data_IF_604664691160
#
_entry.id   IF_604664691160
#
_cell.length_a   1.000
_cell.length_b   1.000
_cell.length_c   1.000
_cell.angle_alpha   90.00
_cell.angle_beta   90.00
_cell.angle_gamma   90.00
#
_symmetry.space_group_name_H-M   'P 1'
#
loop_
_entity.id
_entity.type
_entity.pdbx_description
1 polymer ?
#
# COMPACT_ATOMS: atom_id res chain seq x y z
N UNK A 1 6.30 53.02 -27.77
CA UNK A 1 5.57 51.61 -27.43
C UNK A 1 6.26 50.85 -26.35
N UNK A 2 6.50 51.45 -24.75
CA UNK A 2 7.25 50.47 -24.17
C UNK A 2 6.94 49.20 -24.09
N UNK A 3 7.81 48.20 -24.21
CA UNK A 3 8.13 46.99 -23.89
C UNK A 3 8.20 46.43 -22.26
N UNK A 4 7.11 45.74 -21.89
CA UNK A 4 6.78 45.41 -20.38
C UNK A 4 8.46 44.88 -20.24
N UNK A 5 8.98 45.67 -19.14
CA UNK A 5 10.22 45.99 -18.29
C UNK A 5 10.21 45.09 -17.50
N UNK A 6 11.08 43.76 -18.04
CA UNK A 6 11.32 42.33 -16.66
C UNK A 6 10.82 41.49 -16.99
N UNK A 7 10.23 40.31 -17.76
CA UNK A 7 10.07 39.25 -16.92
C UNK A 7 11.26 38.31 -16.47
N UNK A 8 11.52 38.98 -15.38
CA UNK A 8 12.45 38.24 -14.71
C UNK A 8 12.32 36.38 -14.45
N UNK A 9 13.56 36.11 -14.89
CA UNK A 9 13.60 34.48 -15.01
C UNK A 9 13.47 33.57 -13.85
N UNK A 10 12.16 32.79 -14.28
CA UNK A 10 12.44 32.15 -12.80
C UNK A 10 13.60 31.88 -11.92
N UNK A 11 13.86 31.55 -10.60
CA UNK A 11 15.16 31.28 -9.98
C UNK A 11 15.07 29.48 -10.11
N UNK A 12 16.04 28.81 -10.54
CA UNK A 12 16.15 27.83 -10.72
C UNK A 12 15.57 26.72 -9.99
N UNK A 13 14.92 27.12 -8.76
CA UNK A 13 14.59 26.88 -7.59
C UNK A 13 13.01 26.65 -7.85
N UNK A 14 12.35 27.17 -8.86
CA UNK A 14 10.74 27.21 -8.95
C UNK A 14 10.84 25.96 -10.32
N UNK A 15 12.52 25.66 -10.87
CA UNK A 15 12.00 24.50 -11.62
C UNK A 15 11.97 22.99 -10.89
N UNK A 16 12.52 23.61 -10.14
CA UNK A 16 12.98 22.59 -9.17
C UNK A 16 11.42 22.17 -8.13
N UNK A 17 10.30 23.01 -8.12
CA UNK A 17 8.85 22.75 -7.90
C UNK A 17 8.35 21.58 -8.89
N UNK A 18 8.65 21.46 -10.54
CA UNK A 18 8.04 21.14 -11.43
C UNK A 18 8.43 19.82 -11.27
N UNK A 19 9.75 19.13 -11.12
CA UNK A 19 10.18 18.12 -11.07
C UNK A 19 9.92 17.32 -9.62
N UNK A 20 10.00 17.93 -8.10
CA UNK A 20 9.34 17.53 -7.04
C UNK A 20 8.03 17.08 -6.93
N UNK A 21 6.84 17.85 -7.69
CA UNK A 21 5.60 17.84 -8.01
C UNK A 21 5.75 16.24 -8.93
N UNK A 22 5.93 16.26 -9.96
CA UNK A 22 5.94 15.20 -10.92
C UNK A 22 6.74 13.52 -9.80
N UNK A 23 7.65 13.89 -9.34
CA UNK A 23 8.17 13.12 -8.51
C UNK A 23 7.17 12.81 -7.46
N UNK A 24 6.53 13.42 -6.85
CA UNK A 24 5.56 13.11 -5.41
C UNK A 24 4.54 12.65 -6.27
N UNK A 25 4.50 12.53 -7.13
CA UNK A 25 3.35 12.29 -8.10
C UNK A 25 3.31 10.70 -8.49
N UNK A 26 4.46 10.66 -9.24
CA UNK A 26 4.73 9.26 -9.58
C UNK A 26 4.93 8.12 -8.40
N UNK A 27 5.15 8.57 -7.08
CA UNK A 27 5.82 8.10 -6.06
C UNK A 27 3.80 7.81 -5.22
N UNK A 28 2.73 8.37 -5.48
CA UNK A 28 1.46 8.48 -5.35
C UNK A 28 0.71 6.84 -6.06
N UNK A 29 1.27 7.52 -7.36
CA UNK A 29 0.27 6.73 -8.56
C UNK A 29 1.05 4.77 -8.48
N UNK A 30 2.55 4.87 -8.09
CA UNK A 30 3.40 3.57 -7.29
C UNK A 30 2.54 2.90 -6.00
N UNK A 31 2.23 4.12 -5.48
CA UNK A 31 2.12 3.36 -3.91
C UNK A 31 0.65 2.48 -4.09
N UNK A 32 -0.08 3.59 -5.08
CA UNK A 32 -1.73 3.16 -5.18
C UNK A 32 -1.61 2.23 -5.77
N UNK A 33 -0.59 1.90 -7.01
CA UNK A 33 -0.81 0.82 -7.95
C UNK A 33 0.00 -0.46 -6.60
N UNK A 34 0.87 -0.63 -5.92
CA UNK A 34 1.52 -1.40 -5.54
C UNK A 34 0.34 -1.46 -4.68
N UNK A 35 -0.28 -1.36 -3.50
CA UNK A 35 -1.58 -1.51 -3.18
C UNK A 35 -2.98 -2.21 -3.38
N UNK A 36 -3.05 -1.64 -4.99
CA UNK A 36 -4.56 -2.80 -5.99
C UNK A 36 -3.54 -4.08 -6.30
N UNK A 37 -2.40 -4.15 -6.16
CA UNK A 37 -1.55 -5.58 -6.93
C UNK A 37 -1.81 -6.52 -5.43
N UNK A 38 -1.32 -5.81 -3.94
CA UNK A 38 -1.14 -6.36 -2.56
C UNK A 38 -2.57 -6.86 -2.41
N UNK A 39 -3.65 -6.10 -2.61
CA UNK A 39 -5.14 -6.41 -2.33
C UNK A 39 -5.73 -7.85 -3.50
N UNK A 40 -5.12 -7.29 -4.55
CA UNK A 40 -5.20 -9.33 -5.63
C UNK A 40 -4.36 -9.85 -5.18
N UNK A 41 -3.22 -10.14 -4.66
CA UNK A 41 -2.64 -11.44 -4.30
C UNK A 41 -2.94 -11.71 -2.86
N UNK A 42 -3.65 -10.96 -1.64
CA UNK A 42 -4.75 -11.70 -0.40
C UNK A 42 -6.10 -12.32 -1.08
N UNK A 43 -6.29 -11.71 -1.97
CA UNK A 43 -7.30 -12.44 -2.27
C UNK A 43 -7.57 -13.68 -3.48
N UNK A 44 -6.26 -13.80 -3.99
CA UNK A 44 -5.74 -15.21 -4.74
C UNK A 44 -4.90 -15.74 -3.60
N UNK A 45 -4.41 -15.43 -2.58
CA UNK A 45 -4.20 -16.42 -1.65
C UNK A 45 -4.94 -16.91 -1.03
N UNK A 46 -6.36 -16.80 -0.62
CA UNK A 46 -7.25 -17.53 -0.48
C UNK A 46 -7.77 -18.71 -1.09
N UNK A 47 -7.48 -18.61 -2.28
CA UNK A 47 -8.17 -19.88 -3.30
C UNK A 47 -6.49 -20.47 -3.58
N UNK A 48 -5.42 -20.38 -3.50
CA UNK A 48 -4.38 -21.34 -3.54
C UNK A 48 -4.71 -22.36 -2.37
N UNK A 49 -3.98 -23.69 -3.39
CA UNK A 49 -4.42 -25.04 -2.00
C UNK A 49 -2.91 -25.34 -1.68
N UNK A 50 -3.33 -25.77 -0.60
CA UNK A 50 -1.97 -26.37 -0.18
C UNK A 50 -1.02 -27.59 -1.04
N UNK A 51 -0.99 -27.68 -1.32
CA UNK A 51 -0.40 -28.73 -2.41
C UNK A 51 0.70 -29.84 -1.77
N UNK A 52 1.81 -28.86 -0.68
CA UNK A 52 2.29 -29.30 -0.23
C UNK A 52 2.17 -30.19 0.91
N UNK A 53 0.89 -30.31 1.25
CA UNK A 53 0.44 -31.49 2.31
C UNK A 53 0.11 -32.67 1.39
N UNK A 54 0.53 -32.94 0.05
CA UNK A 54 -0.04 -33.90 -0.58
C UNK A 54 1.08 -35.12 -0.42
N UNK A 55 2.49 -34.92 -0.31
CA UNK A 55 3.46 -34.98 -0.15
C UNK A 55 3.93 -35.54 0.77
N UNK A 56 2.93 -36.48 1.80
CA UNK A 56 3.67 -36.80 3.33
C UNK A 56 3.43 -35.61 4.27
N UNK A 57 2.67 -35.00 3.92
CA UNK A 57 2.58 -33.29 4.59
C UNK A 57 1.55 -34.10 5.75
N UNK A 58 0.59 -34.77 5.73
CA UNK A 58 0.11 -35.30 6.94
C UNK A 58 0.03 -36.23 7.68
N UNK A 59 0.13 -36.31 8.99
CA UNK A 59 0.60 -37.23 9.90
C UNK A 59 -0.92 -37.28 11.13
N UNK A 60 -1.24 -38.80 11.80
CA UNK A 60 -2.35 -38.65 12.75
C UNK A 60 -3.52 -37.44 12.38
N UNK A 61 -3.59 -37.09 11.14
CA UNK A 61 -4.95 -36.67 10.58
C UNK A 61 -4.65 -35.10 11.14
N UNK A 62 -3.45 -34.38 11.14
CA UNK A 62 -2.62 -33.59 11.08
C UNK A 62 -1.86 -32.79 10.40
N UNK A 63 -1.37 -31.31 9.86
CA UNK A 63 -0.78 -31.19 8.89
C UNK A 63 0.64 -30.95 9.78
N UNK A 64 1.77 -31.04 8.61
CA UNK A 64 3.31 -30.90 8.90
C UNK A 64 3.84 -30.18 8.69
N UNK A 65 5.22 -29.95 8.64
CA UNK A 65 5.73 -28.77 8.48
C UNK A 65 5.14 -27.84 7.90
N UNK A 66 3.85 -27.08 9.09
CA UNK A 66 3.41 -26.50 9.11
C UNK A 66 3.26 -25.44 10.10
N UNK A 67 3.32 -24.06 10.57
CA UNK A 67 3.60 -23.35 11.72
C UNK A 67 2.62 -23.93 13.25
N UNK A 68 1.57 -24.15 12.69
CA UNK A 68 0.32 -24.44 13.22
C UNK A 68 0.08 -25.90 13.00
N UNK A 69 -0.33 -27.19 13.67
CA UNK A 69 -0.41 -27.85 13.16
C UNK A 69 -1.95 -28.44 13.37
N UNK A 70 -2.95 -28.70 12.00
CA UNK A 70 -3.76 -28.52 11.74
C UNK A 70 -4.93 -29.51 11.28
N UNK A 71 -6.30 -29.92 11.59
CA UNK A 71 -6.75 -30.75 10.57
C UNK A 71 -6.93 -30.85 9.24
N UNK A 72 -6.54 -32.03 8.52
CA UNK A 72 -6.99 -31.73 7.32
C UNK A 72 -7.34 -32.57 6.50
N UNK A 73 -8.64 -31.62 6.18
CA UNK A 73 -10.04 -31.94 4.93
C UNK A 73 -9.88 -32.16 3.87
N UNK A 74 -9.99 -33.29 3.04
CA UNK A 74 -10.27 -33.28 1.52
C UNK A 74 -11.50 -33.66 0.99
N UNK A 75 -11.62 -33.00 0.13
CA UNK A 75 -13.17 -33.02 -0.64
C UNK A 75 -12.79 -34.69 -1.85
N UNK A 76 -13.71 -35.56 -2.15
CA UNK A 76 -13.73 -36.36 -3.03
C UNK A 76 -13.86 -35.31 -4.79
N UNK A 77 -13.34 -35.60 -5.34
CA UNK A 77 -13.41 -35.28 -7.08
C UNK A 77 -14.34 -36.28 -7.71
N UNK A 78 -14.13 -37.29 -7.44
CA UNK A 78 -15.43 -38.40 -8.27
C UNK A 78 -15.61 -39.44 -6.73
N UNK A 79 -17.18 -39.98 -7.22
CA UNK A 79 -17.61 -40.66 -6.39
C UNK A 79 -16.43 -42.42 -6.68
N UNK A 80 -16.45 -43.02 -4.98
CA UNK A 80 -15.82 -44.14 -5.31
C UNK A 80 -16.73 -44.60 -4.38
N UNK A 81 -16.40 -46.47 -4.96
CA UNK A 81 -17.23 -47.33 -4.26
C UNK A 81 -16.12 -48.75 -3.69
N UNK A 82 -16.44 -48.78 -2.69
CA UNK A 82 -15.05 -50.01 -2.00
C UNK A 82 -15.92 -51.25 -1.53
N UNK A 83 -15.23 -51.98 -1.13
CA UNK A 83 -15.79 -53.04 -0.31
C UNK A 83 -16.44 -52.65 0.70
N UNK A 84 -16.06 -51.58 1.52
CA UNK A 84 -16.63 -51.03 2.95
C UNK A 84 -16.88 -49.86 3.07
N UNK A 85 -17.15 -48.97 1.83
CA UNK A 85 -17.26 -48.04 1.85
C UNK A 85 -18.04 -47.26 0.62
N UNK A 86 -19.02 -46.73 0.75
CA UNK A 86 -18.91 -45.82 -0.67
C UNK A 86 -19.24 -44.10 -0.34
N UNK A 87 -18.23 -43.50 -1.32
CA UNK A 87 -17.85 -41.87 -0.84
C UNK A 87 -18.26 -41.03 -2.46
N UNK A 88 -19.35 -40.34 -1.77
CA UNK A 88 -19.91 -39.58 -3.51
C UNK A 88 -19.08 -38.20 -4.02
N UNK A 89 -18.79 -38.22 -5.20
CA UNK A 89 -18.05 -36.80 -5.93
C UNK A 89 -18.40 -35.30 -4.60
N UNK A 90 -18.06 -34.58 -4.51
CA UNK A 90 -18.28 -33.31 -3.41
C UNK A 90 -17.86 -33.86 -2.11
N UNK A 91 -18.09 -35.23 -1.36
CA UNK A 91 -18.05 -35.58 0.04
C UNK A 91 -16.89 -35.01 0.86
N UNK A 92 -16.62 -34.54 1.87
CA UNK A 92 -15.59 -34.43 2.73
C UNK A 92 -15.24 -35.01 3.63
N UNK A 93 -13.96 -35.55 3.63
CA UNK A 93 -13.26 -36.49 4.42
C UNK A 93 -12.00 -36.55 5.12
N UNK A 94 -12.11 -36.58 6.13
CA UNK A 94 -10.89 -36.23 6.95
C UNK A 94 -9.61 -37.00 6.76
N UNK A 95 -8.57 -36.11 6.41
CA UNK A 95 -7.32 -37.00 5.61
C UNK A 95 -6.29 -37.13 7.06
N UNK A 96 -5.97 -38.74 7.15
CA UNK A 96 -5.52 -39.57 8.57
C UNK A 96 -3.80 -39.46 8.34
N UNK A 97 -3.76 -40.00 7.41
CA UNK A 97 -1.91 -40.18 6.94
C UNK A 97 -1.39 -40.67 5.29
N UNK A 98 -0.81 -39.63 4.59
CA UNK A 98 -0.42 -39.50 3.67
C UNK A 98 1.39 -40.25 3.49
N UNK A 99 1.16 -40.32 4.81
CA UNK A 99 2.90 -40.40 4.42
C UNK A 99 3.39 -41.84 3.82
N UNK A 100 2.87 -43.14 4.10
CA UNK A 100 3.08 -43.99 3.78
C UNK A 100 3.10 -44.89 2.76
N UNK A 101 2.50 -44.35 1.69
CA UNK A 101 1.90 -44.00 0.51
C UNK A 101 1.27 -42.81 -0.35
N UNK A 102 2.17 -42.72 -1.37
CA UNK A 102 1.83 -41.24 -2.02
C UNK A 102 0.64 -41.66 -3.16
N UNK A 103 0.30 -42.82 -3.49
CA UNK A 103 -0.74 -42.91 -4.23
C UNK A 103 -2.35 -43.58 -3.99
N UNK A 104 -2.26 -43.89 -2.61
CA UNK A 104 -3.10 -44.62 -1.33
C UNK A 104 -3.36 -43.61 -0.19
N UNK A 105 -3.90 -42.35 0.49
CA UNK A 105 -3.98 -41.92 1.41
C UNK A 105 -5.26 -42.77 2.61
N UNK A 106 -4.73 -42.39 3.51
CA UNK A 106 -5.63 -43.16 4.83
C UNK A 106 -6.27 -42.20 5.28
N UNK A 107 -7.76 -42.27 5.47
CA UNK A 107 -8.74 -40.96 5.61
C UNK A 107 -10.09 -41.78 6.33
N UNK A 108 -10.47 -40.57 7.46
CA UNK A 108 -11.43 -41.09 7.77
C UNK A 108 -12.80 -40.88 7.45
N UNK A 109 -13.67 -41.74 7.20
CA UNK A 109 -15.39 -41.47 6.48
C UNK A 109 -16.20 -42.16 7.92
N UNK A 110 -17.30 -41.92 7.36
CA UNK A 110 -18.54 -42.05 8.89
C UNK A 110 -18.64 -43.45 8.48
N UNK A 111 -18.25 -44.80 7.99
CA UNK A 111 -17.66 -46.07 7.94
C UNK A 111 -16.59 -46.74 8.65
N UNK A 112 -15.32 -46.01 8.76
CA UNK A 112 -14.03 -46.06 9.91
C UNK A 112 -12.91 -45.53 8.60
N UNK A 113 -12.21 -46.32 8.94
CA UNK A 113 -10.90 -45.93 8.06
C UNK A 113 -10.84 -46.27 7.14
N UNK A 114 -10.08 -46.21 6.04
CA UNK A 114 -10.06 -46.52 5.45
C UNK A 114 -8.69 -45.99 4.02
N UNK A 115 -8.39 -46.73 3.30
CA UNK A 115 -7.32 -46.46 2.15
C UNK A 115 -7.81 -45.86 1.04
N UNK A 116 -7.75 -44.85 0.17
CA UNK A 116 -8.56 -44.43 -0.73
C UNK A 116 -7.25 -43.70 -1.77
N UNK A 117 -7.23 -44.28 -3.26
CA UNK A 117 -6.04 -43.49 -4.31
C UNK A 117 -6.17 -41.67 -4.28
N UNK A 118 -4.53 -41.57 -4.05
CA UNK A 118 -4.95 -40.30 -3.91
C UNK A 118 -5.20 -39.14 -4.75
N UNK A 119 -5.67 -39.55 -5.83
CA UNK A 119 -5.79 -38.84 -7.16
C UNK A 119 -7.07 -38.46 -6.92
N UNK A 120 -8.22 -39.09 -5.98
CA UNK A 120 -10.00 -39.06 -5.87
C UNK A 120 -9.95 -37.90 -4.92
N UNK A 121 -8.66 -37.76 -4.19
CA UNK A 121 -8.77 -36.36 -3.51
C UNK A 121 -8.10 -35.04 -3.49
N UNK A 122 -9.08 -33.84 -3.09
CA UNK A 122 -8.53 -32.47 -3.21
C UNK A 122 -8.66 -32.10 -1.93
N UNK A 123 -7.52 -31.99 -1.26
CA UNK A 123 -7.60 -30.72 0.02
C UNK A 123 -8.04 -29.34 -0.68
N UNK A 124 -9.40 -29.06 0.06
CA UNK A 124 -10.19 -27.96 -0.42
C UNK A 124 -9.68 -26.75 0.35
N UNK A 125 -8.85 -26.71 1.37
CA UNK A 125 -8.75 -25.30 2.73
C UNK A 125 -7.80 -24.24 1.93
N UNK A 126 -7.98 -23.49 2.13
CA UNK A 126 -6.72 -22.40 2.03
C UNK A 126 -5.31 -22.56 2.43
N UNK A 127 -4.39 -22.30 1.83
CA UNK A 127 -3.18 -22.37 1.96
C UNK A 127 -2.69 -21.26 2.97
N UNK A 128 -3.05 -21.73 4.18
CA UNK A 128 -3.05 -20.74 5.35
C UNK A 128 -1.47 -20.12 5.46
N UNK A 129 -0.37 -20.54 4.80
CA UNK A 129 1.25 -20.17 4.73
C UNK A 129 1.25 -18.28 3.83
N UNK A 130 0.18 -19.49 2.53
CA UNK A 130 -0.01 -18.39 1.74
C UNK A 130 -0.68 -16.98 1.87
N UNK A 131 -1.88 -17.27 2.85
CA UNK A 131 -3.03 -15.84 3.09
C UNK A 131 -1.79 -15.39 4.19
N UNK A 132 -1.40 -16.07 4.98
CA UNK A 132 -0.29 -15.49 6.16
C UNK A 132 0.71 -14.68 5.51
N UNK A 133 1.67 -15.33 4.49
CA UNK A 133 2.31 -14.02 3.67
C UNK A 133 1.81 -12.48 2.78
N UNK A 134 0.76 -13.07 2.26
CA UNK A 134 -0.41 -12.08 1.65
C UNK A 134 -0.42 -10.81 2.52
N UNK A 135 -1.28 -11.11 3.99
CA UNK A 135 -1.23 -10.57 4.82
C UNK A 135 0.13 -9.73 5.65
N UNK A 136 0.98 -10.20 5.91
CA UNK A 136 2.25 -9.72 6.26
C UNK A 136 2.93 -8.86 5.12
N UNK A 137 2.69 -8.78 3.56
CA UNK A 137 2.99 -8.34 2.63
C UNK A 137 2.12 -6.91 2.40
N UNK A 138 1.18 -6.78 3.04
CA UNK A 138 0.03 -5.83 3.07
C UNK A 138 0.49 -4.81 3.96
N UNK A 139 0.84 -5.33 5.20
CA UNK A 139 1.56 -4.89 6.10
C UNK A 139 2.53 -3.75 6.02
N UNK A 140 3.22 -4.45 5.14
CA UNK A 140 4.90 -3.81 4.65
C UNK A 140 4.88 -3.12 3.77
N UNK A 141 3.64 -2.94 2.73
CA UNK A 141 3.53 -1.86 1.72
C UNK A 141 2.89 -0.61 3.21
N UNK A 142 2.05 -0.90 4.20
CA UNK A 142 1.14 0.57 4.70
C UNK A 142 2.74 0.77 5.72
N UNK A 143 3.51 0.19 6.34
CA UNK A 143 4.86 0.83 6.90
C UNK A 143 5.48 1.38 5.74
N UNK A 144 6.19 1.19 4.94
CA UNK A 144 6.71 1.56 3.48
C UNK A 144 5.88 2.98 3.06
N UNK A 145 5.07 2.75 3.22
CA UNK A 145 4.35 4.02 2.75
C UNK A 145 4.51 5.29 3.85
N UNK A 146 4.28 4.82 4.68
CA UNK A 146 4.21 6.10 6.41
C UNK A 146 5.45 6.13 6.12
N UNK A 147 6.51 5.70 5.52
CA UNK A 147 7.99 6.17 5.85
C UNK A 147 8.14 6.96 4.31
N UNK A 148 7.35 6.56 3.13
CA UNK A 148 7.66 7.79 2.11
C UNK A 148 7.11 8.69 2.21
N UNK A 149 6.10 9.10 2.95
CA UNK A 149 4.64 10.12 3.34
C UNK A 149 5.91 10.68 4.18
N UNK A 150 6.24 10.59 5.27
CA UNK A 150 7.27 11.44 6.34
C UNK A 150 8.42 11.76 5.40
N UNK A 151 9.08 10.96 4.61
CA UNK A 151 10.34 11.80 3.81
C UNK A 151 9.64 12.74 2.98
N UNK A 152 8.38 12.57 2.00
CA UNK A 152 8.09 13.03 1.41
C UNK A 152 7.82 14.82 1.84
N UNK A 153 7.29 14.71 2.98
CA UNK A 153 6.81 16.35 4.02
C UNK A 153 8.00 16.78 4.30
N UNK A 154 9.12 15.80 4.84
CA UNK A 154 10.67 16.32 5.19
C UNK A 154 11.17 17.39 3.83
N UNK A 155 11.07 16.57 2.91
CA UNK A 155 11.83 17.13 1.57
C UNK A 155 10.74 18.47 1.01
N UNK A 156 9.70 18.18 0.89
CA UNK A 156 8.34 19.38 0.87
C UNK A 156 8.74 20.59 1.82
N UNK A 157 9.15 20.41 3.40
CA UNK A 157 9.56 21.47 3.92
C UNK A 157 10.79 21.77 4.09
N UNK A 158 11.85 21.39 3.82
CA UNK A 158 13.13 21.86 3.10
C UNK A 158 13.19 22.87 1.86
N UNK A 159 12.34 22.44 1.08
CA UNK A 159 12.01 22.80 -0.10
C UNK A 159 11.96 24.26 0.31
N UNK A 160 10.41 24.45 0.59
CA UNK A 160 9.70 25.67 0.91
C UNK A 160 10.27 26.40 1.87
N UNK A 161 10.94 25.88 2.33
CA UNK A 161 12.23 26.40 3.85
C UNK A 161 12.99 27.60 2.95
N UNK A 162 13.55 27.15 2.16
CA UNK A 162 14.34 27.71 1.53
C UNK A 162 13.90 28.80 0.46
N UNK A 163 12.70 27.86 -0.30
CA UNK A 163 11.78 28.80 -1.45
C UNK A 163 11.47 30.64 -0.83
N UNK A 164 10.54 30.25 0.45
CA UNK A 164 10.34 31.36 0.57
C UNK A 164 11.26 32.59 1.47
N UNK A 165 12.41 31.70 2.41
CA UNK A 165 13.44 32.69 2.96
C UNK A 165 14.08 33.62 1.33
N UNK A 166 14.51 32.74 0.14
CA UNK A 166 14.89 33.59 -0.76
C UNK A 166 13.99 34.65 -1.27
N UNK A 167 12.63 34.35 -0.95
CA UNK A 167 11.70 35.56 -1.52
C UNK A 167 11.84 36.32 -0.64
N UNK A 168 11.67 36.57 0.36
CA UNK A 168 11.92 37.40 1.57
C UNK A 168 12.92 38.45 1.58
N UNK A 169 13.76 37.50 1.42
CA UNK A 169 15.49 38.16 1.23
C UNK A 169 15.42 39.30 0.10
N UNK A 170 14.39 39.25 -0.55
CA UNK A 170 14.28 39.69 -2.61
C UNK A 170 13.26 40.92 -2.41
N UNK A 171 13.08 40.96 -1.07
CA UNK A 171 11.98 42.47 -0.79
C UNK A 171 10.60 42.20 -0.57
N UNK A 172 10.14 43.10 -0.94
CA UNK A 172 8.32 42.93 -0.89
C UNK A 172 7.90 41.81 -2.13
N UNK A 173 6.84 41.65 -1.59
CA UNK A 173 6.14 40.38 -2.82
C UNK A 173 4.79 40.80 -3.09
N UNK A 174 4.85 41.41 -3.81
CA UNK A 174 3.32 41.18 -4.72
C UNK A 174 2.46 39.85 -4.97
N UNK A 175 1.18 40.28 -4.46
CA UNK A 175 0.35 39.00 -5.24
C UNK A 175 -0.69 39.60 -5.74
N UNK A 176 -1.85 39.15 -6.48
CA UNK A 176 -3.52 39.40 -6.93
C UNK A 176 -4.50 38.81 -6.42
N UNK A 177 -3.77 37.21 -5.82
CA UNK A 177 -5.26 35.75 -5.78
C UNK A 177 -5.46 35.92 -4.57
N UNK A 178 -5.79 36.75 -4.07
CA UNK A 178 -6.25 36.44 -2.23
C UNK A 178 -6.63 34.92 -1.76
N UNK A 179 -7.77 34.75 -2.11
CA UNK A 179 -7.93 33.28 -2.32
C UNK A 179 -7.02 32.35 -2.46
N UNK A 180 -6.53 32.01 -3.41
CA UNK A 180 -5.05 31.54 -4.06
C UNK A 180 -4.28 31.08 -2.94
N UNK A 181 -3.52 32.58 -2.45
CA UNK A 181 -2.93 33.09 -1.64
C UNK A 181 -3.05 32.36 -0.27
N UNK A 182 -4.47 32.16 0.04
CA UNK A 182 -4.55 31.96 1.62
C UNK A 182 -4.54 30.60 1.47
N UNK A 183 -5.30 29.93 0.50
CA UNK A 183 -4.96 28.60 0.01
C UNK A 183 -3.55 27.88 0.27
N UNK A 184 -2.91 28.71 -0.24
CA UNK A 184 -1.42 28.13 -0.59
C UNK A 184 -0.47 28.05 1.05
N UNK A 185 -0.66 29.15 2.07
CA UNK A 185 -0.41 29.08 3.21
C UNK A 185 -1.31 28.18 4.03
N UNK A 186 -2.42 28.09 3.99
CA UNK A 186 -3.01 26.59 4.33
C UNK A 186 -2.20 25.67 4.27
N UNK A 187 -1.83 25.00 3.02
CA UNK A 187 -0.98 23.87 2.31
C UNK A 187 -0.01 24.05 3.40
N UNK A 188 0.48 25.15 3.17
CA UNK A 188 2.00 25.06 4.15
C UNK A 188 2.06 24.80 5.35
N UNK A 189 1.08 25.25 6.32
CA UNK A 189 0.41 25.09 7.47
C UNK A 189 0.52 23.75 8.02
N UNK A 190 -0.47 23.04 6.87
CA UNK A 190 -0.56 21.45 6.78
C UNK A 190 0.69 20.93 6.39
N UNK A 191 1.93 21.68 6.51
CA UNK A 191 2.96 20.58 6.54
C UNK A 191 3.65 20.86 8.33
N UNK A 192 3.36 21.69 8.55
CA UNK A 192 3.16 21.87 10.37
C UNK A 192 2.67 21.01 11.23
N UNK A 193 3.32 20.14 11.48
CA UNK A 193 2.42 19.01 12.12
C UNK A 193 2.54 18.96 13.69
N UNK A 194 1.83 19.04 14.50
CA UNK A 194 1.62 19.16 16.03
C UNK A 194 2.90 18.76 16.86
N UNK A 195 3.67 19.78 17.21
CA UNK A 195 5.13 19.24 17.99
C UNK A 195 6.45 18.64 17.37
N UNK A 196 6.25 18.98 16.20
CA UNK A 196 6.96 18.71 15.45
C UNK A 196 8.90 19.46 15.34
N UNK A 197 9.64 19.86 15.72
CA UNK A 197 10.47 20.24 16.03
C UNK A 197 11.62 20.34 14.94
N UNK A 198 10.90 19.78 13.85
CA UNK A 198 11.61 19.55 12.48
C UNK A 198 11.20 20.87 11.33
N UNK A 199 10.33 21.25 12.09
CA UNK A 199 9.05 22.16 11.21
C UNK A 199 9.68 23.49 11.64
N UNK A 200 10.50 23.54 12.59
CA UNK A 200 10.71 25.54 12.79
C UNK A 200 11.17 26.32 12.30
N UNK A 201 12.04 25.38 10.99
CA UNK A 201 12.40 26.28 10.42
C UNK A 201 11.83 27.08 9.00
N UNK A 202 10.55 26.14 9.03
CA UNK A 202 9.47 26.39 7.80
C UNK A 202 8.56 27.74 8.25
N UNK A 203 8.29 27.30 9.73
CA UNK A 203 7.54 28.06 10.18
C UNK A 203 8.15 29.39 10.31
N UNK A 204 8.77 29.61 10.51
CA UNK A 204 9.83 31.14 10.30
C UNK A 204 9.89 31.34 8.99
N UNK A 205 10.63 30.59 7.98
CA UNK A 205 9.91 31.05 6.84
C UNK A 205 8.81 31.89 6.34
N UNK A 206 7.51 30.84 6.61
CA UNK A 206 6.34 31.38 6.39
C UNK A 206 6.12 32.58 6.94
N UNK A 207 6.50 32.73 8.41
CA UNK A 207 6.60 33.95 9.06
C UNK A 207 6.95 35.35 8.19
N UNK A 208 8.52 34.65 7.69
CA UNK A 208 9.23 35.81 7.17
C UNK A 208 8.55 36.26 5.97
N UNK A 209 7.95 35.26 4.78
CA UNK A 209 7.48 35.66 4.07
C UNK A 209 6.25 35.99 3.98
N UNK A 210 4.88 35.92 5.13
CA UNK A 210 3.64 36.56 5.25
C UNK A 210 4.02 37.74 5.42
N UNK A 211 5.39 38.60 6.27
CA UNK A 211 5.54 40.04 6.54
C UNK A 211 5.94 40.77 5.62
N UNK A 212 6.11 40.40 4.36
CA UNK A 212 6.75 40.75 3.26
C UNK A 212 5.60 40.94 1.98
N UNK A 213 4.31 40.28 2.54
CA UNK A 213 3.05 40.21 1.10
C UNK A 213 2.48 40.78 1.52
N UNK A 214 2.06 41.77 -0.19
CA UNK A 214 1.59 43.05 -0.64
C UNK A 214 0.18 42.39 -1.63
N UNK A 215 -0.81 42.85 -0.85
CA UNK A 215 -2.03 42.47 -2.03
C UNK A 215 -1.30 43.70 -3.06
N UNK A 216 -2.23 44.02 -4.38
CA UNK A 216 -2.12 44.71 -5.63
C UNK A 216 -3.80 44.93 -5.58
N UNK A 217 -4.14 46.35 -5.07
CA UNK A 217 -5.07 46.76 -5.46
C UNK A 217 -5.36 47.02 -7.08
N UNK A 218 -6.06 46.23 -7.89
CA UNK A 218 -6.35 46.33 -9.24
C UNK A 218 -7.50 47.97 -9.39
N UNK A 219 -8.02 47.98 -8.37
CA UNK A 219 -8.23 49.41 -8.11
C UNK A 219 -8.19 50.56 -8.39
N UNK A 220 -6.72 50.89 -8.77
CA UNK A 220 -6.17 52.37 -8.65
C UNK A 220 -6.00 52.99 -10.52
N UNK A 221 -6.36 51.76 -11.37
CA UNK A 221 -6.17 52.65 -13.35
C UNK A 221 -7.36 52.81 -13.89
N UNK A 222 -8.31 52.70 -13.42
CA UNK A 222 -10.09 53.17 -14.43
C UNK A 222 -10.16 54.57 -14.02
N UNK A 223 -9.35 55.52 -13.26
CA UNK A 223 -9.95 56.99 -13.03
C UNK A 223 -8.54 57.85 -13.55
N UNK A 224 -7.79 57.94 -14.85
CA UNK A 224 -7.59 59.23 -15.13
C UNK A 224 -7.79 58.59 -16.59
N UNK A 225 -8.69 59.37 -17.59
CA UNK A 225 -8.13 59.66 -18.93
C UNK A 225 -9.47 59.77 -19.66
#
# INVERSE_FOLDING_TARGET
>A
MTEPRNSRALPATLKNCTILANELREHLNHMIYLWGRSGNLLEESRRIVPVHLRLGGVIDGLSTNTESASPVMARMLTSLTGPNYELKEGEEVRVISNKDDQHFWTVQTNNGIVKIPSVCLWISDPDLEAVKRSVILREKCIESWDLLVERSRERLRSYYSCLLNQMAENGDIQYQHKIAMDNFLEDLRGLLLPNDTRAVELSQAIYAFTERLKMTDTTRMVSVA
#
